data_IF_679566664659
#
_entry.id   IF_679566664659
#
_cell.length_a   1.000
_cell.length_b   1.000
_cell.length_c   1.000
_cell.angle_alpha   90.00
_cell.angle_beta   90.00
_cell.angle_gamma   90.00
#
_symmetry.space_group_name_H-M   'P 1'
#
loop_
_entity.id
_entity.type
_entity.pdbx_description
1 polymer ?
#
# COMPACT_ATOMS: atom_id res chain seq x y z
N UNK A 1 1.71 23.71 -15.13
CA UNK A 1 0.60 22.80 -15.56
C UNK A 1 -0.62 22.75 -14.48
N UNK A 2 -0.51 22.37 -13.50
CA UNK A 2 -1.33 22.16 -12.20
C UNK A 2 -1.80 23.31 -11.92
N UNK A 3 -1.35 24.47 -11.73
CA UNK A 3 -1.75 25.53 -11.50
C UNK A 3 -2.92 26.26 -12.39
N UNK A 4 -2.66 26.14 -13.49
CA UNK A 4 -3.31 26.79 -14.10
C UNK A 4 -4.60 25.66 -14.72
N UNK A 5 -4.67 24.42 -13.87
CA UNK A 5 -5.73 22.80 -14.36
C UNK A 5 -6.31 23.33 -13.29
N UNK A 6 -6.10 23.72 -12.06
CA UNK A 6 -6.70 24.48 -10.85
C UNK A 6 -6.98 25.70 -10.64
N UNK A 7 -6.73 26.36 -11.53
CA UNK A 7 -7.64 27.68 -12.04
C UNK A 7 -8.68 27.25 -12.57
N UNK A 8 -8.60 26.79 -13.66
CA UNK A 8 -9.70 26.38 -14.88
C UNK A 8 -10.51 25.75 -14.36
N UNK A 9 -10.81 24.82 -13.00
CA UNK A 9 -11.08 24.03 -12.72
C UNK A 9 -12.29 24.81 -11.81
N UNK A 10 -12.04 26.13 -11.12
CA UNK A 10 -13.35 26.94 -10.57
C UNK A 10 -14.19 27.93 -11.08
N UNK A 11 -13.59 28.08 -12.28
CA UNK A 11 -14.88 28.64 -13.36
C UNK A 11 -15.77 27.55 -14.04
N UNK A 12 -15.57 25.89 -14.36
CA UNK A 12 -16.35 25.08 -14.76
C UNK A 12 -17.64 24.50 -14.04
N UNK A 13 -18.29 24.46 -14.04
CA UNK A 13 -19.34 24.18 -13.49
C UNK A 13 -19.51 22.67 -13.04
N UNK A 14 -19.82 22.49 -11.83
CA UNK A 14 -19.25 21.01 -11.09
C UNK A 14 -19.67 19.70 -12.03
N UNK A 15 -21.48 20.20 -12.54
CA UNK A 15 -22.12 19.12 -13.31
C UNK A 15 -21.31 18.92 -15.09
N UNK A 16 -20.64 20.22 -15.09
CA UNK A 16 -19.83 20.20 -16.86
C UNK A 16 -18.83 19.29 -16.40
N UNK A 17 -18.39 19.58 -15.65
CA UNK A 17 -16.98 19.04 -15.27
C UNK A 17 -17.04 17.01 -14.84
N UNK A 18 -17.61 16.83 -14.04
CA UNK A 18 -17.86 14.97 -13.91
C UNK A 18 -18.58 14.65 -15.55
N UNK A 19 -19.58 15.33 -16.02
CA UNK A 19 -19.77 14.68 -17.30
C UNK A 19 -18.66 14.57 -18.25
N UNK A 20 -17.64 15.44 -18.54
CA UNK A 20 -16.28 16.13 -19.29
C UNK A 20 -15.15 15.17 -18.61
N UNK A 21 -15.44 14.95 -17.46
CA UNK A 21 -14.41 13.95 -17.19
C UNK A 21 -13.41 13.01 -17.41
N UNK A 22 -14.27 11.97 -17.81
CA UNK A 22 -14.38 10.64 -18.05
C UNK A 22 -13.39 10.94 -19.76
N UNK A 23 -14.00 11.54 -20.09
CA UNK A 23 -14.06 11.43 -22.17
C UNK A 23 -12.09 12.11 -21.92
N UNK A 24 -12.11 13.16 -21.03
CA UNK A 24 -10.76 13.98 -20.58
C UNK A 24 -9.49 13.15 -19.91
N UNK A 25 -10.07 12.15 -19.65
CA UNK A 25 -9.17 11.45 -18.69
C UNK A 25 -8.40 10.19 -19.69
N UNK A 26 -9.71 9.41 -20.71
CA UNK A 26 -9.20 8.58 -21.82
C UNK A 26 -8.44 9.51 -23.22
N UNK A 27 -8.61 10.64 -22.98
CA UNK A 27 -8.13 11.41 -24.36
C UNK A 27 -6.34 11.52 -23.48
N UNK A 28 -6.53 11.61 -22.17
CA UNK A 28 -4.89 11.67 -21.68
C UNK A 28 -4.21 10.79 -21.82
N UNK A 29 -5.02 9.72 -21.21
CA UNK A 29 -4.67 8.29 -21.48
C UNK A 29 -3.84 7.47 -22.69
N UNK A 30 -4.40 7.89 -23.77
CA UNK A 30 -4.37 7.80 -25.27
C UNK A 30 -3.59 8.47 -25.80
N UNK A 31 -2.99 9.50 -25.55
CA UNK A 31 -1.90 10.74 -25.60
C UNK A 31 -0.83 10.28 -25.32
N UNK A 32 -0.79 9.52 -23.47
CA UNK A 32 0.34 9.52 -23.38
C UNK A 32 0.81 8.32 -23.81
N UNK A 33 0.16 7.42 -24.45
CA UNK A 33 -0.09 6.20 -24.94
C UNK A 33 0.73 6.18 -26.47
N UNK A 34 0.45 6.82 -27.53
CA UNK A 34 0.74 7.59 -28.28
C UNK A 34 2.22 7.82 -28.64
N UNK A 35 2.38 8.97 -27.82
CA UNK A 35 3.68 10.39 -27.16
C UNK A 35 4.87 8.86 -26.95
N UNK A 36 4.53 8.29 -26.37
CA UNK A 36 5.47 6.85 -25.77
C UNK A 36 5.51 5.64 -26.46
N UNK A 37 4.87 5.71 -27.38
CA UNK A 37 4.71 4.21 -28.24
C UNK A 37 4.16 3.44 -27.91
N UNK A 38 3.50 3.32 -26.98
CA UNK A 38 2.76 2.06 -25.79
C UNK A 38 3.35 1.49 -25.35
N UNK A 39 4.79 1.20 -24.57
CA UNK A 39 6.05 0.61 -24.31
C UNK A 39 4.97 -1.09 -23.83
N UNK A 40 4.06 -1.03 -22.56
CA UNK A 40 3.68 -1.83 -22.45
C UNK A 40 3.15 -2.99 -22.95
N UNK A 41 3.18 -2.72 -24.46
CA UNK A 41 3.04 -3.89 -25.81
C UNK A 41 4.11 -4.53 -24.97
N UNK A 42 5.17 -4.22 -25.59
CA UNK A 42 6.42 -4.72 -25.33
C UNK A 42 6.63 -5.40 -24.03
N UNK A 43 6.37 -4.93 -22.67
CA UNK A 43 6.46 -5.78 -21.78
C UNK A 43 5.59 -6.52 -21.10
N UNK A 44 6.64 -7.32 -20.08
CA UNK A 44 5.62 -8.25 -19.28
C UNK A 44 4.44 -7.07 -17.93
N UNK A 45 3.47 -6.99 -18.28
CA UNK A 45 2.76 -5.69 -17.26
C UNK A 45 2.20 -6.86 -16.16
N UNK A 46 2.20 -6.57 -14.71
CA UNK A 46 1.68 -7.00 -13.83
C UNK A 46 1.56 -6.27 -13.19
N UNK A 47 -0.15 -5.90 -13.26
CA UNK A 47 -1.00 -5.02 -12.17
C UNK A 47 -1.21 -5.81 -10.76
N UNK A 48 -1.27 -4.77 -9.71
CA UNK A 48 -1.81 -5.54 -8.52
C UNK A 48 -3.00 -4.44 -7.75
N UNK A 49 -3.76 -4.66 -7.83
CA UNK A 49 -5.09 -4.36 -6.92
C UNK A 49 -5.34 -5.03 -5.39
N UNK A 50 -6.35 -4.40 -5.02
CA UNK A 50 -6.90 -4.41 -3.89
C UNK A 50 -6.89 -3.65 -2.58
N UNK A 51 -7.53 -3.79 -1.69
CA UNK A 51 -7.46 -2.93 -0.35
C UNK A 51 -6.18 -2.51 0.64
N UNK A 52 -5.60 -2.95 0.95
CA UNK A 52 -4.30 -3.54 1.42
C UNK A 52 -3.70 -4.75 0.82
N UNK A 53 -2.37 -4.99 1.40
CA UNK A 53 -0.90 -5.39 0.58
C UNK A 53 -0.49 -5.20 -0.38
N UNK A 54 -1.48 -3.90 -1.61
CA UNK A 54 -0.97 -3.45 -3.11
C UNK A 54 0.77 -3.19 -2.67
N UNK A 55 0.92 -2.66 -2.31
CA UNK A 55 2.55 -1.94 -2.41
C UNK A 55 3.90 -3.31 -1.88
N UNK A 56 3.19 -4.28 -0.70
CA UNK A 56 4.02 -5.19 -0.08
C UNK A 56 4.18 -6.21 -1.35
N UNK A 57 2.78 -7.04 -1.82
CA UNK A 57 3.27 -7.71 -2.79
C UNK A 57 3.69 -7.29 -3.75
N UNK A 58 3.88 -5.79 -4.32
CA UNK A 58 4.63 -5.48 -5.80
C UNK A 58 5.90 -5.52 -5.14
N UNK A 59 6.68 -5.20 -3.90
CA UNK A 59 8.15 -5.15 -3.58
C UNK A 59 8.35 -6.29 -3.43
N UNK A 60 7.51 -7.29 -2.93
CA UNK A 60 7.95 -8.84 -3.43
C UNK A 60 7.75 -9.40 -4.59
N UNK A 61 7.32 -8.74 -5.56
CA UNK A 61 7.19 -9.73 -6.77
C UNK A 61 8.32 -9.11 -7.40
N UNK A 62 8.85 -7.94 -6.98
CA UNK A 62 9.72 -7.17 -8.01
C UNK A 62 11.04 -7.93 -7.14
N UNK A 63 11.11 -8.29 -6.04
CA UNK A 63 12.40 -8.89 -5.55
C UNK A 63 12.40 -10.46 -5.95
N UNK A 64 11.33 -11.29 -6.79
CA UNK A 64 11.33 -12.61 -7.01
C UNK A 64 11.32 -12.27 -8.71
N UNK A 65 11.07 -11.42 -9.09
CA UNK A 65 11.45 -11.16 -10.44
C UNK A 65 13.19 -11.18 -11.01
N UNK A 66 13.66 -10.17 -9.73
CA UNK A 66 14.81 -9.74 -9.80
C UNK A 66 15.80 -11.12 -9.90
N UNK A 67 15.58 -12.09 -8.42
CA UNK A 67 16.46 -13.06 -8.31
C UNK A 67 15.76 -13.74 -9.38
N UNK A 68 15.51 -13.85 -10.10
CA UNK A 68 14.77 -14.44 -11.32
C UNK A 68 15.76 -14.08 -12.57
N UNK A 69 16.53 -13.04 -12.32
CA UNK A 69 17.48 -12.62 -13.59
C UNK A 69 16.52 -10.89 -14.36
N UNK A 70 15.45 -10.79 -14.11
CA UNK A 70 14.49 -10.08 -14.90
C UNK A 70 15.23 -8.72 -14.27
N UNK A 71 15.04 -8.16 -15.40
CA UNK A 71 14.86 -6.34 -15.35
C UNK A 71 13.92 -5.25 -15.31
N UNK A 72 13.51 -5.23 -14.09
CA UNK A 72 12.19 -4.35 -13.56
C UNK A 72 11.67 -2.77 -13.63
N UNK A 73 10.69 -2.82 -14.01
CA UNK A 73 10.08 -1.41 -13.76
C UNK A 73 9.34 -1.62 -12.64
N UNK A 74 9.19 -0.91 -11.17
CA UNK A 74 8.82 -1.20 -10.29
C UNK A 74 7.84 0.44 -10.09
N UNK A 75 6.35 0.37 -10.17
CA UNK A 75 5.49 1.72 -9.43
C UNK A 75 4.65 2.01 -8.93
N UNK A 76 5.36 2.08 -7.80
CA UNK A 76 3.57 2.17 -6.38
C UNK A 76 4.28 2.82 -5.29
N UNK A 77 2.91 3.16 -4.66
CA UNK A 77 3.06 4.14 -3.44
C UNK A 77 4.50 4.33 -2.16
N UNK A 78 5.15 3.55 -2.39
CA UNK A 78 6.37 3.64 -1.90
C UNK A 78 7.72 4.58 -2.63
N UNK A 79 7.80 3.94 -3.87
CA UNK A 79 9.04 4.10 -4.18
C UNK A 79 8.99 4.13 -6.21
N UNK A 80 9.36 4.21 -6.92
CA UNK A 80 9.71 4.15 -8.33
C UNK A 80 11.22 3.70 -8.74
N UNK A 81 10.52 2.62 -9.68
CA UNK A 81 12.46 1.64 -9.75
C UNK A 81 12.57 1.24 -11.29
N UNK A 82 13.38 1.77 -11.76
CA UNK A 82 13.33 1.45 -13.39
C UNK A 82 14.72 1.14 -13.04
N UNK A 83 15.25 -0.47 -13.87
CA UNK A 83 16.40 -1.57 -13.77
C UNK A 83 16.89 -1.13 -12.51
N UNK A 84 18.15 -0.61 -11.83
CA UNK A 84 18.88 -0.55 -10.88
C UNK A 84 18.35 1.49 -10.37
N UNK A 85 17.95 2.04 -10.83
CA UNK A 85 16.99 3.61 -10.70
C UNK A 85 16.16 3.14 -9.29
N UNK A 86 16.62 3.59 -8.40
CA UNK A 86 15.19 3.49 -6.93
C UNK A 86 15.23 4.92 -6.60
N UNK A 87 13.95 5.47 -6.61
CA UNK A 87 13.73 6.88 -6.33
C UNK A 87 12.08 6.58 -4.87
N UNK A 88 12.40 7.34 -3.90
CA UNK A 88 11.24 7.41 -2.97
C UNK A 88 10.26 8.59 -3.70
N UNK A 89 8.74 7.41 -3.72
CA UNK A 89 7.36 8.34 -4.28
C UNK A 89 7.17 9.62 -3.70
N UNK A 90 7.69 11.08 -3.98
CA UNK A 90 7.42 11.90 -3.32
C UNK A 90 5.69 12.68 -3.26
N UNK A 91 5.22 11.97 -4.45
CA UNK A 91 3.72 12.50 -4.39
C UNK A 91 2.73 12.30 -3.82
N UNK A 92 2.50 11.52 -2.69
CA UNK A 92 1.62 10.60 -2.00
C UNK A 92 0.72 10.26 -2.80
N UNK A 93 0.67 9.86 -4.01
CA UNK A 93 -0.03 9.50 -5.09
C UNK A 93 0.08 8.20 -5.47
N UNK A 94 -0.09 6.65 -5.50
CA UNK A 94 0.29 5.61 -6.18
C UNK A 94 0.60 5.00 -7.82
N UNK A 95 0.10 6.27 -8.40
CA UNK A 95 0.30 6.71 -9.47
C UNK A 95 0.25 7.92 -9.94
N UNK A 96 1.18 8.60 -10.14
CA UNK A 96 1.09 10.24 -10.40
C UNK A 96 0.17 10.82 -11.55
N UNK A 97 0.19 10.10 -12.66
CA UNK A 97 -0.08 10.45 -14.19
C UNK A 97 -0.29 9.54 -14.97
N UNK A 98 -1.18 9.76 -16.01
CA UNK A 98 -1.21 8.96 -17.25
C UNK A 98 -0.05 8.39 -18.26
N UNK A 99 0.40 10.27 -18.62
CA UNK A 99 1.78 10.61 -18.89
C UNK A 99 2.93 9.77 -18.01
N UNK A 100 2.81 9.97 -17.05
CA UNK A 100 4.26 9.56 -16.34
C UNK A 100 4.34 7.93 -16.45
N UNK A 101 3.20 7.01 -16.38
CA UNK A 101 3.05 5.40 -16.46
C UNK A 101 4.05 5.25 -17.15
N UNK A 102 3.68 5.81 -19.02
CA UNK A 102 3.89 5.60 -20.04
C UNK A 102 5.42 6.33 -20.72
N UNK A 103 5.71 7.41 -19.78
CA UNK A 103 7.40 7.86 -19.41
C UNK A 103 8.05 6.58 -18.74
N UNK A 104 7.52 6.22 -17.61
CA UNK A 104 8.50 5.26 -16.85
C UNK A 104 8.59 3.88 -17.81
N UNK A 105 7.39 3.24 -18.40
CA UNK A 105 7.65 2.53 -19.30
C UNK A 105 8.32 2.62 -20.32
N UNK A 106 8.37 3.04 -21.21
CA UNK A 106 9.15 3.63 -21.92
C UNK A 106 10.88 3.93 -21.35
N UNK A 107 11.18 4.44 -20.35
CA UNK A 107 12.23 4.27 -19.74
C UNK A 107 13.08 2.96 -19.62
N UNK A 108 11.90 2.39 -19.07
CA UNK A 108 12.21 1.16 -18.34
C UNK A 108 13.18 0.43 -19.91
N UNK A 109 12.08 0.06 -20.99
CA UNK A 109 11.96 -0.79 -22.04
C UNK A 109 13.40 0.10 -23.01
N UNK A 110 13.85 1.05 -22.77
CA UNK A 110 14.81 1.77 -23.41
C UNK A 110 16.59 1.30 -22.58
N UNK A 111 16.04 1.23 -21.29
CA UNK A 111 17.05 0.30 -20.34
C UNK A 111 17.00 -1.08 -20.40
N UNK A 112 16.42 -1.56 -21.41
CA UNK A 112 16.14 -3.18 -21.38
C UNK A 112 15.66 -3.67 -20.88
N UNK A 113 14.52 -3.12 -19.71
CA UNK A 113 13.61 -4.12 -18.72
C UNK A 113 12.59 -4.75 -19.46
N UNK A 114 12.82 -5.71 -18.68
CA UNK A 114 11.52 -7.03 -20.17
C UNK A 114 10.04 -7.02 -18.96
N UNK A 115 10.33 -6.48 -17.31
CA UNK A 115 8.89 -6.76 -16.76
C UNK A 115 8.67 -5.16 -16.04
N UNK A 116 7.32 -4.97 -15.96
CA UNK A 116 6.98 -3.94 -15.55
C UNK A 116 5.71 -4.31 -14.30
N UNK A 117 6.43 -3.91 -13.15
CA UNK A 117 5.18 -4.21 -11.79
C UNK A 117 4.30 -2.92 -10.99
N UNK A 118 3.15 -2.71 -11.34
CA UNK A 118 2.49 -1.31 -10.89
C UNK A 118 1.24 -1.92 -9.99
N UNK A 119 1.44 -1.35 -8.81
CA UNK A 119 0.37 -0.89 -7.64
C UNK A 119 -1.25 -0.11 -8.31
N UNK A 120 -2.07 -0.62 -8.82
CA UNK A 120 -2.87 -0.22 -9.00
C UNK A 120 -4.31 0.08 -8.48
N UNK A 121 -4.49 1.59 -7.49
CA UNK A 121 -5.58 1.87 -7.02
C UNK A 121 -7.17 2.01 -7.71
N UNK A 122 -8.31 2.00 -6.86
CA UNK A 122 -9.42 2.55 -7.39
C UNK A 122 -9.56 3.90 -7.89
N UNK A 123 -9.24 4.46 -7.69
CA UNK A 123 -9.07 5.91 -7.91
C UNK A 123 -8.54 5.75 -9.51
N UNK A 124 -7.33 4.88 -9.10
CA UNK A 124 -6.72 5.02 -10.59
C UNK A 124 -7.47 4.45 -11.98
N UNK A 125 -8.29 3.66 -11.37
CA UNK A 125 -9.18 3.00 -12.54
C UNK A 125 -10.61 4.44 -12.59
N UNK A 126 -11.53 4.86 -11.80
CA UNK A 126 -12.07 5.83 -11.65
C UNK A 126 -11.58 6.56 -13.15
N UNK A 127 -9.84 7.41 -12.79
CA UNK A 127 -9.34 8.46 -13.63
C UNK A 127 -8.54 7.97 -15.10
N UNK A 128 -8.92 6.42 -15.57
CA UNK A 128 -8.56 5.93 -16.14
C UNK A 128 -6.87 5.76 -16.61
N UNK A 129 -6.70 5.98 -15.54
CA UNK A 129 -4.69 5.75 -15.41
C UNK A 129 -4.76 4.29 -15.94
N UNK A 130 -5.04 3.40 -15.79
CA UNK A 130 -4.96 2.23 -16.44
C UNK A 130 -5.13 1.81 -17.88
N UNK A 131 -6.11 2.82 -18.56
CA UNK A 131 -6.05 2.31 -20.04
C UNK A 131 -4.92 2.70 -20.68
N UNK A 132 -4.85 1.72 -21.64
CA UNK A 132 -3.79 1.41 -22.63
C UNK A 132 -2.38 1.04 -21.78
N UNK A 133 -2.55 0.48 -20.72
CA UNK A 133 -1.70 -0.48 -19.84
C UNK A 133 -1.71 -1.43 -20.37
N UNK A 134 -1.63 -2.54 -21.34
CA UNK A 134 -1.67 -3.73 -21.70
C UNK A 134 -1.22 -4.78 -20.81
N UNK A 135 -2.04 -4.92 -19.71
CA UNK A 135 -1.56 -6.24 -18.64
C UNK A 135 -1.64 -7.60 -19.20
N UNK A 136 -0.68 -8.58 -18.45
CA UNK A 136 -0.66 -10.02 -19.04
C UNK A 136 -1.14 -10.23 -17.82
N UNK A 137 -0.70 -9.99 -16.36
CA UNK A 137 -1.81 -10.40 -15.28
C UNK A 137 -2.12 -9.18 -14.57
N UNK A 138 -2.93 -9.51 -13.22
CA UNK A 138 -3.98 -8.58 -12.19
C UNK A 138 -3.56 -9.59 -11.20
N UNK A 139 -3.74 -8.82 -10.24
CA UNK A 139 -3.21 -9.65 -8.81
C UNK A 139 -4.36 -8.82 -8.33
N UNK A 140 -5.30 -9.28 -7.47
CA UNK A 140 -6.26 -9.06 -6.19
C UNK A 140 -5.70 -9.79 -4.91
N UNK A 141 -5.23 -8.46 -3.86
CA UNK A 141 -5.01 -9.02 -2.58
C UNK A 141 -6.22 -9.72 -1.55
N UNK A 142 -7.32 -8.41 -1.71
CA UNK A 142 -8.45 -8.07 -1.03
C UNK A 142 -9.07 -7.24 -0.89
N UNK A 143 -10.72 -6.95 -0.58
CA UNK A 143 -11.63 -6.12 -0.26
C UNK A 143 -12.07 -5.51 0.58
N UNK A 144 -12.17 -4.76 1.05
CA UNK A 144 -12.76 -4.14 2.58
C UNK A 144 -13.34 -2.86 2.56
N UNK A 145 -14.51 -2.19 2.92
CA UNK A 145 -15.05 -0.87 3.09
C UNK A 145 -13.98 -0.18 3.09
N UNK A 146 -13.10 0.79 2.11
CA UNK A 146 -12.66 1.62 2.36
C UNK A 146 -13.32 2.76 1.00
N UNK A 147 -12.75 3.91 1.51
CA UNK A 147 -12.80 5.29 0.13
C UNK A 147 -14.48 5.44 0.04
N UNK A 148 -15.66 5.15 0.77
CA UNK A 148 -16.91 5.10 0.41
C UNK A 148 -17.34 6.56 0.00
N UNK A 149 -16.72 7.51 0.83
CA UNK A 149 -17.49 8.73 0.59
C UNK A 149 -16.54 9.08 -0.78
N UNK A 150 -15.61 8.56 -1.39
CA UNK A 150 -14.99 9.25 -2.56
C UNK A 150 -15.64 8.21 -3.62
N UNK A 151 -16.32 7.06 -3.60
CA UNK A 151 -16.74 6.29 -4.49
C UNK A 151 -18.14 6.22 -4.31
N UNK A 152 -18.47 7.03 -3.25
CA UNK A 152 -20.11 6.70 -3.14
C UNK A 152 -20.93 5.56 -2.31
N UNK A 153 -20.38 3.81 -2.89
CA UNK A 153 -21.00 2.97 -2.37
C UNK A 153 -19.78 1.97 -2.20
N UNK A 154 -19.80 0.45 -1.71
CA UNK A 154 -19.04 -0.14 -1.49
C UNK A 154 -19.15 -0.90 -2.72
N UNK A 155 -20.23 -1.25 -3.63
CA UNK A 155 -20.23 -1.79 -4.39
C UNK A 155 -19.63 -0.68 -5.69
N UNK A 156 -19.66 0.55 -5.83
CA UNK A 156 -19.18 1.10 -6.83
C UNK A 156 -17.69 1.06 -7.09
N UNK A 157 -16.93 1.12 -5.38
CA UNK A 157 -15.41 1.05 -5.52
C UNK A 157 -15.04 -0.25 -5.64
N UNK A 158 -15.66 -1.58 -5.63
CA UNK A 158 -15.73 -2.72 -6.30
C UNK A 158 -15.67 -2.89 -7.67
N UNK A 159 -16.56 -2.28 -7.94
CA UNK A 159 -17.03 -2.22 -9.74
C UNK A 159 -15.68 -1.48 -10.08
N UNK A 160 -15.17 -0.16 -9.55
CA UNK A 160 -13.99 0.45 -10.02
C UNK A 160 -12.70 -0.35 -9.98
N UNK A 161 -12.08 -1.68 -9.07
CA UNK A 161 -11.44 -2.20 -9.28
C UNK A 161 -11.64 -3.40 -10.23
N UNK A 162 -12.95 -4.21 -10.42
CA UNK A 162 -13.32 -5.04 -11.31
C UNK A 162 -12.96 -4.33 -12.69
N UNK A 163 -13.40 -3.17 -13.12
CA UNK A 163 -12.85 -2.26 -14.25
C UNK A 163 -11.17 -2.58 -14.95
N UNK A 164 -10.12 -2.81 -13.54
CA UNK A 164 -8.93 -3.33 -13.69
C UNK A 164 -8.44 -5.07 -14.28
N UNK A 165 -9.65 -5.35 -13.83
CA UNK A 165 -10.00 -6.73 -14.58
C UNK A 165 -10.20 -6.79 -15.66
N UNK A 166 -11.53 -6.42 -16.00
CA UNK A 166 -12.03 -6.20 -17.10
C UNK A 166 -11.40 -5.47 -18.24
N UNK A 167 -9.92 -5.17 -18.13
CA UNK A 167 -9.25 -4.31 -18.69
C UNK A 167 -8.08 -4.96 -19.62
N UNK A 168 -8.15 -6.37 -18.55
CA UNK A 168 -6.98 -7.43 -19.64
C UNK A 168 -7.33 -7.61 -20.58
N UNK A 169 -6.43 -7.34 -21.74
CA UNK A 169 -6.40 -7.45 -23.03
C UNK A 169 -7.04 -8.74 -23.30
N UNK A 170 -8.28 -8.65 -24.08
CA UNK A 170 -8.34 -9.95 -25.24
C UNK A 170 -7.84 -9.96 -26.43
N UNK A 171 -6.90 -11.23 -26.10
CA UNK A 171 -5.99 -11.34 -27.62
C UNK A 171 -5.28 -10.78 -28.14
N UNK A 172 -4.89 -9.11 -27.31
CA UNK A 172 -4.18 -8.51 -28.24
C UNK A 172 -2.17 -8.53 -27.18
N UNK A 173 -2.39 -9.14 -26.29
CA UNK A 173 -1.15 -10.02 -25.95
C UNK A 173 -1.54 -11.67 -25.31
N UNK A 174 -0.25 -12.60 -25.36
CA UNK A 174 0.07 -13.83 -24.89
C UNK A 174 -0.75 -13.83 -23.74
N UNK A 175 -0.24 -13.24 -22.94
CA UNK A 175 -1.10 -14.09 -21.41
C UNK A 175 -2.25 -12.71 -21.02
N UNK A 176 -3.05 -13.43 -20.51
CA UNK A 176 -4.73 -12.55 -19.52
C UNK A 176 -4.71 -13.31 -18.34
N UNK A 177 -4.01 -13.28 -17.13
CA UNK A 177 -4.02 -14.19 -15.99
C UNK A 177 -4.54 -13.30 -14.67
N UNK A 178 -5.77 -13.59 -13.78
CA UNK A 178 -6.34 -13.35 -13.08
C UNK A 178 -5.55 -13.84 -11.70
N UNK A 179 -4.59 -13.68 -10.75
CA UNK A 179 -4.47 -13.76 -9.65
C UNK A 179 -5.26 -13.17 -8.17
N UNK A 180 -6.21 -14.30 -7.67
CA UNK A 180 -7.09 -13.49 -6.78
C UNK A 180 -6.96 -14.46 -5.39
N UNK A 181 -7.03 -13.64 -4.34
CA UNK A 181 -7.08 -14.79 -2.99
C UNK A 181 -8.46 -15.06 -2.38
N UNK A 182 -8.82 -16.49 -2.62
CA UNK A 182 -9.84 -17.00 -2.77
C UNK A 182 -10.50 -17.37 -1.00
N UNK A 183 -9.75 -16.72 -0.35
CA UNK A 183 -9.54 -16.59 1.53
C UNK A 183 -11.01 -15.04 1.48
N UNK A 184 -10.47 -14.25 0.18
CA UNK A 184 -11.32 -13.14 0.46
C UNK A 184 -12.84 -13.40 -0.37
N UNK A 185 -13.63 -13.18 0.07
CA UNK A 185 -14.81 -13.13 -0.33
C UNK A 185 -15.05 -12.68 -1.62
N UNK A 186 -14.87 -11.16 -1.85
CA UNK A 186 -15.20 -10.65 -3.20
C UNK A 186 -14.14 -11.44 -4.20
N UNK A 187 -13.29 -12.07 -4.02
CA UNK A 187 -11.95 -13.04 -5.36
C UNK A 187 -13.37 -13.20 -6.24
N UNK A 188 -14.61 -14.13 -5.73
CA UNK A 188 -15.47 -14.38 -6.56
C UNK A 188 -15.39 -13.65 -7.95
N UNK A 189 -15.73 -12.24 -7.78
CA UNK A 189 -15.96 -11.42 -8.81
C UNK A 189 -14.85 -11.23 -9.79
N UNK A 190 -13.90 -11.40 -9.13
CA UNK A 190 -12.30 -11.50 -9.53
C UNK A 190 -12.62 -13.05 -11.49
N UNK A 191 -12.35 -13.92 -10.70
CA UNK A 191 -12.15 -15.23 -10.95
C UNK A 191 -13.49 -15.59 -11.93
N UNK A 192 -14.72 -14.44 -11.89
CA UNK A 192 -15.36 -14.84 -12.97
C UNK A 192 -15.49 -14.03 -14.08
N UNK A 193 -14.41 -12.71 -14.35
CA UNK A 193 -14.01 -12.18 -15.27
C UNK A 193 -13.30 -12.79 -16.33
N UNK A 194 -13.66 -12.67 -17.63
CA UNK A 194 -13.34 -13.74 -18.45
C UNK A 194 -11.81 -13.28 -19.13
N UNK A 195 -10.93 -13.56 -18.37
CA UNK A 195 -9.43 -14.20 -18.83
C UNK A 195 -9.01 -15.40 -19.16
N UNK A 196 -7.90 -15.23 -19.58
CA UNK A 196 -7.05 -17.06 -20.54
C UNK A 196 -6.53 -17.74 -19.28
N UNK A 197 -6.47 -17.41 -18.12
CA UNK A 197 -6.22 -18.25 -16.70
C UNK A 197 -6.56 -17.38 -15.93
N UNK A 198 -7.03 -17.78 -14.40
CA UNK A 198 -7.30 -17.76 -13.14
C UNK A 198 -7.03 -18.47 -12.65
N UNK A 199 -6.29 -17.73 -11.81
CA UNK A 199 -5.24 -19.01 -10.38
C UNK A 199 -5.91 -18.22 -9.03
N UNK A 200 -6.33 -19.06 -8.38
CA UNK A 200 -6.59 -18.71 -7.27
C UNK A 200 -6.08 -18.91 -6.23
N UNK A 201 -5.92 -18.38 -5.31
CA UNK A 201 -4.35 -18.71 -4.03
C UNK A 201 -5.41 -18.14 -2.57
N UNK A 202 -4.71 -19.28 -1.84
CA UNK A 202 -5.15 -19.36 -0.13
C UNK A 202 -4.01 -19.37 0.67
N UNK A 203 -4.60 -19.16 1.60
CA UNK A 203 -3.83 -19.49 3.23
C UNK A 203 -3.00 -21.22 3.23
N UNK A 204 -4.20 -22.21 2.56
CA UNK A 204 -3.41 -23.41 2.32
C UNK A 204 -2.53 -23.73 1.32
N UNK A 205 -1.96 -23.18 0.23
CA UNK A 205 -1.00 -22.87 -0.42
C UNK A 205 0.28 -22.45 0.32
N UNK A 206 0.71 -22.15 1.62
CA UNK A 206 1.12 -22.13 1.92
C UNK A 206 1.97 -23.15 2.80
N UNK A 207 1.27 -24.82 3.01
CA UNK A 207 2.06 -25.49 3.57
C UNK A 207 1.65 -25.47 4.89
N UNK A 208 2.30 -26.15 6.03
CA UNK A 208 3.21 -25.43 7.00
C UNK A 208 3.29 -24.55 7.03
N UNK A 209 3.29 -23.18 7.74
CA UNK A 209 3.63 -22.24 8.21
C UNK A 209 3.74 -21.62 9.42
N UNK A 210 4.85 -20.97 10.08
CA UNK A 210 5.33 -20.71 11.16
C UNK A 210 5.07 -18.76 11.20
N UNK A 211 4.27 -17.71 12.19
CA UNK A 211 4.32 -16.41 12.37
C UNK A 211 5.49 -16.44 13.85
N UNK A 212 6.63 -16.55 13.87
CA UNK A 212 7.05 -15.82 14.72
C UNK A 212 7.61 -14.56 15.18
N UNK A 213 7.88 -14.03 16.07
CA UNK A 213 7.93 -12.43 16.05
C UNK A 213 8.74 -11.66 15.27
N UNK A 214 9.83 -12.40 14.65
CA UNK A 214 10.83 -11.75 13.68
C UNK A 214 11.05 -12.54 12.04
N UNK A 215 10.37 -13.60 11.93
CA UNK A 215 10.12 -13.68 10.76
C UNK A 215 8.40 -14.90 10.45
N UNK A 216 8.79 -15.03 8.98
CA UNK A 216 7.67 -15.88 8.47
C UNK A 216 7.93 -17.11 7.83
N UNK A 217 8.11 -18.61 8.42
CA UNK A 217 8.35 -19.28 7.72
C UNK A 217 6.98 -19.83 6.81
N UNK A 218 7.35 -20.66 5.90
CA UNK A 218 6.04 -21.37 5.08
C UNK A 218 6.64 -22.04 4.02
N UNK A 219 6.16 -23.33 3.50
CA UNK A 219 6.27 -24.07 2.45
C UNK A 219 5.50 -23.89 1.03
N UNK A 220 6.49 -23.48 0.15
CA UNK A 220 5.73 -23.38 -0.81
C UNK A 220 5.72 -24.90 -1.76
N UNK A 221 5.05 -25.48 -2.22
CA UNK A 221 5.19 -26.40 -3.02
C UNK A 221 6.60 -27.61 -3.01
N UNK A 222 7.20 -27.87 -1.96
CA UNK A 222 8.06 -28.53 -0.83
C UNK A 222 9.03 -27.67 -0.88
N UNK A 223 9.11 -26.41 -1.56
CA UNK A 223 10.42 -25.53 -0.98
C UNK A 223 10.13 -24.69 0.30
N UNK A 224 10.70 -24.86 0.99
CA UNK A 224 11.07 -24.28 2.66
C UNK A 224 11.78 -22.82 2.33
N UNK A 225 11.04 -21.98 2.76
CA UNK A 225 10.87 -20.49 2.37
C UNK A 225 10.73 -20.10 3.96
N UNK A 226 11.74 -18.98 4.35
CA UNK A 226 12.10 -18.09 5.47
C UNK A 226 11.75 -16.67 5.42
N UNK A 227 10.63 -16.27 5.50
CA UNK A 227 10.46 -14.57 4.85
C UNK A 227 11.13 -13.50 6.03
N UNK A 228 12.00 -12.46 6.00
CA UNK A 228 12.48 -12.18 7.41
C UNK A 228 11.24 -10.46 7.58
N UNK A 229 9.63 -11.10 6.69
CA UNK A 229 8.51 -9.84 6.97
C UNK A 229 7.98 -10.84 8.48
N UNK A 230 6.55 -9.93 8.65
CA UNK A 230 5.95 -10.53 9.94
C UNK A 230 4.52 -10.50 9.52
N UNK A 231 3.74 -11.10 10.34
CA UNK A 231 2.67 -10.70 10.15
C UNK A 231 1.92 -12.06 9.24
N UNK A 232 0.76 -12.20 9.64
CA UNK A 232 0.06 -13.20 8.55
C UNK A 232 -0.01 -12.57 7.33
N UNK A 233 -0.82 -11.01 7.18
CA UNK A 233 -0.87 -10.52 5.85
C UNK A 233 0.06 -10.61 5.14
N UNK A 234 1.49 -10.49 5.64
CA UNK A 234 2.47 -10.60 4.76
C UNK A 234 2.45 -11.99 4.15
N UNK A 235 2.38 -12.75 4.79
CA UNK A 235 2.26 -14.76 4.52
C UNK A 235 1.63 -14.36 2.84
N UNK A 236 0.15 -14.26 2.89
CA UNK A 236 -0.78 -13.52 1.96
C UNK A 236 0.36 -12.61 0.87
N UNK A 237 0.58 -11.78 1.35
CA UNK A 237 1.59 -10.73 -0.01
C UNK A 237 2.49 -12.05 -0.33
N UNK A 238 3.22 -12.76 0.24
CA UNK A 238 4.05 -13.60 -0.66
C UNK A 238 3.14 -14.81 -0.66
N UNK A 239 2.47 -15.46 -0.86
CA UNK A 239 1.72 -16.39 -1.94
C UNK A 239 1.33 -15.65 -2.90
N UNK A 240 0.25 -14.53 -2.71
CA UNK A 240 0.19 -13.62 -3.91
C UNK A 240 1.01 -13.57 -4.89
N UNK A 241 2.35 -12.90 -4.44
CA UNK A 241 3.56 -12.72 -5.51
C UNK A 241 4.29 -13.98 -5.73
N UNK A 242 4.40 -15.02 -4.81
CA UNK A 242 5.02 -16.75 -5.72
C UNK A 242 3.86 -17.05 -6.60
N UNK A 243 2.66 -17.09 -6.36
CA UNK A 243 1.51 -17.51 -7.41
C UNK A 243 2.03 -16.69 -8.68
N UNK A 244 1.64 -15.65 -8.61
CA UNK A 244 1.94 -15.05 -9.56
C UNK A 244 3.17 -14.65 -10.72
N UNK A 245 4.54 -15.30 -9.83
CA UNK A 245 5.32 -15.73 -10.39
C UNK A 245 5.78 -17.07 -11.08
N UNK A 246 4.88 -18.06 -10.62
CA UNK A 246 5.26 -19.05 -10.40
C UNK A 246 4.19 -19.07 -12.03
N UNK A 247 3.20 -18.77 -11.89
CA UNK A 247 2.67 -18.58 -13.14
C UNK A 247 3.41 -17.37 -14.79
N UNK A 248 4.33 -17.31 -14.61
CA UNK A 248 5.52 -16.79 -15.55
C UNK A 248 6.27 -17.87 -15.56
N UNK A 249 6.67 -18.83 -15.22
CA UNK A 249 7.81 -19.79 -14.76
C UNK A 249 9.10 -19.65 -14.01
N UNK A 250 8.93 -18.68 -13.49
CA UNK A 250 9.86 -18.39 -12.32
C UNK A 250 9.88 -19.81 -11.34
N UNK A 251 11.09 -20.31 -11.14
CA UNK A 251 11.49 -21.05 -10.42
C UNK A 251 11.36 -21.10 -8.53
N UNK A 252 10.80 -22.09 -8.29
CA UNK A 252 10.90 -22.13 -7.01
C UNK A 252 12.28 -21.40 -5.93
N UNK A 253 13.21 -22.00 -6.94
CA UNK A 253 14.28 -21.55 -5.89
C UNK A 253 14.43 -19.84 -6.07
N UNK A 254 14.28 -19.13 -7.05
CA UNK A 254 14.12 -17.77 -7.69
C UNK A 254 13.29 -16.64 -6.32
N UNK A 255 11.68 -17.85 -6.44
CA UNK A 255 10.76 -17.03 -5.61
C UNK A 255 11.33 -17.18 -3.90
N UNK A 256 11.99 -18.20 -3.36
CA UNK A 256 12.35 -18.57 -2.14
C UNK A 256 13.67 -17.58 -2.47
N UNK A 257 14.50 -17.45 -3.09
CA UNK A 257 15.39 -16.04 -2.73
C UNK A 257 15.25 -14.89 -2.75
N UNK A 258 14.23 -14.53 -3.39
CA UNK A 258 13.48 -12.78 -3.68
C UNK A 258 13.00 -12.69 -2.36
N UNK A 259 12.02 -13.58 -1.77
CA UNK A 259 11.72 -13.08 -0.30
C UNK A 259 12.15 -13.93 0.68
N UNK A 260 13.36 -14.26 0.57
CA UNK A 260 14.57 -14.35 1.77
C UNK A 260 15.26 -13.30 1.79
N UNK A 261 15.53 -12.63 0.68
CA UNK A 261 16.43 -11.21 0.43
C UNK A 261 15.32 -10.49 0.58
N UNK A 262 14.15 -10.04 0.66
CA UNK A 262 13.63 -8.87 1.28
C UNK A 262 13.60 -9.11 2.54
N UNK A 263 14.14 -7.87 3.29
CA UNK A 263 14.53 -8.02 4.39
C UNK A 263 13.34 -7.03 4.65
N UNK A 264 13.18 -5.34 3.98
CA UNK A 264 12.77 -4.23 4.59
C UNK A 264 11.65 -3.74 3.34
N UNK A 265 10.40 -3.91 3.87
CA UNK A 265 9.44 -3.15 3.49
C UNK A 265 9.00 -1.67 3.78
N UNK A 266 9.65 -0.46 3.06
CA UNK A 266 9.62 0.59 3.78
C UNK A 266 8.17 1.27 4.55
N UNK A 267 7.85 1.48 5.43
CA UNK A 267 6.68 1.79 5.83
C UNK A 267 5.34 0.75 6.10
N UNK A 268 6.02 -0.21 5.96
CA UNK A 268 5.31 -1.27 6.42
C UNK A 268 6.04 -2.63 7.41
N UNK A 269 5.47 -2.40 8.88
CA UNK A 269 6.20 -2.97 9.69
C UNK A 269 7.85 -2.63 9.46
N UNK A 270 7.85 -1.66 9.53
CA UNK A 270 9.63 -1.43 9.27
C UNK A 270 9.96 -0.93 10.55
N UNK A 271 10.59 -1.91 11.33
CA UNK A 271 11.56 -1.80 12.26
C UNK A 271 12.71 -0.66 12.58
N UNK A 272 12.58 0.32 13.36
CA UNK A 272 13.51 1.20 13.76
C UNK A 272 14.65 0.84 14.53
N UNK A 273 15.93 0.34 14.28
CA UNK A 273 16.66 -0.13 15.30
C UNK A 273 17.79 0.59 15.68
N UNK A 274 18.23 0.96 17.18
CA UNK A 274 19.47 1.47 17.27
C UNK A 274 20.37 1.10 18.75
N UNK A 275 20.06 -0.56 18.77
CA UNK A 275 20.43 -1.36 19.92
C UNK A 275 19.14 -1.36 21.40
N UNK A 276 18.49 -0.73 21.50
CA UNK A 276 17.17 -0.68 22.12
C UNK A 276 16.49 -1.99 22.46
N UNK A 277 15.86 -2.85 23.18
CA UNK A 277 15.76 -3.45 23.58
C UNK A 277 13.75 -3.99 23.45
N UNK A 278 13.62 -3.21 22.90
CA UNK A 278 12.18 -3.45 22.54
C UNK A 278 12.03 -2.67 21.02
N UNK A 279 10.62 -3.24 20.36
CA UNK A 279 10.13 -2.88 19.28
C UNK A 279 9.85 -1.29 19.21
N UNK A 280 10.69 -0.89 18.11
CA UNK A 280 10.17 0.41 17.42
C UNK A 280 9.23 0.31 16.12
N UNK A 281 8.48 0.80 15.37
CA UNK A 281 7.58 0.25 14.07
C UNK A 281 7.04 1.14 13.47
N UNK A 282 7.51 1.49 12.21
CA UNK A 282 6.77 2.09 11.33
C UNK A 282 5.81 1.70 10.43
N UNK A 283 4.53 2.07 10.62
CA UNK A 283 3.21 1.41 9.80
C UNK A 283 2.52 2.03 8.87
N UNK A 284 1.92 2.45 7.85
CA UNK A 284 0.82 2.79 6.86
C UNK A 284 -0.38 2.16 7.32
N UNK A 285 -0.64 1.56 8.63
CA UNK A 285 -2.03 1.41 8.97
C UNK A 285 -3.10 2.35 9.27
N UNK A 286 -3.67 2.66 8.37
CA UNK A 286 -4.77 3.78 8.53
C UNK A 286 -6.42 3.63 8.52
N UNK A 287 -6.84 2.19 8.93
CA UNK A 287 -7.96 1.54 8.90
C UNK A 287 -8.36 0.94 9.87
N UNK A 288 -9.37 0.22 10.41
CA UNK A 288 -9.48 -0.65 11.92
C UNK A 288 -8.93 -1.58 10.97
N UNK A 289 -9.52 -2.22 9.89
CA UNK A 289 -9.08 -3.56 9.44
C UNK A 289 -7.47 -3.70 9.76
N UNK A 290 -6.65 -2.69 8.94
CA UNK A 290 -5.15 -2.94 8.91
C UNK A 290 -4.66 -2.75 10.53
N UNK A 291 -5.17 -2.10 11.57
CA UNK A 291 -4.73 -2.10 12.55
C UNK A 291 -4.85 -2.92 13.61
N UNK A 292 -6.04 -3.52 13.44
CA UNK A 292 -6.18 -5.29 13.78
C UNK A 292 -5.11 -6.27 13.20
N UNK A 293 -4.98 -6.14 11.97
CA UNK A 293 -3.71 -7.09 11.51
C UNK A 293 -2.26 -6.77 12.14
N UNK A 294 -2.10 -5.70 12.39
CA UNK A 294 -0.68 -4.85 12.38
C UNK A 294 -0.79 -5.27 14.08
N UNK A 295 -1.70 -5.16 14.76
CA UNK A 295 -1.40 -5.12 16.34
C UNK A 295 -1.90 -6.74 16.61
N UNK A 296 -1.99 -7.73 16.02
CA UNK A 296 -2.27 -9.01 15.76
C UNK A 296 -0.98 -9.45 15.78
N UNK A 297 0.03 -8.59 15.06
CA UNK A 297 1.59 -9.92 14.88
C UNK A 297 2.10 -9.32 16.00
N UNK A 298 2.06 -8.12 17.17
CA UNK A 298 2.67 -7.97 17.90
C UNK A 298 1.66 -8.26 19.34
N UNK A 299 0.70 -9.58 19.19
CA UNK A 299 -0.36 -9.94 20.25
C UNK A 299 0.92 -10.66 21.76
N UNK A 300 1.92 -10.95 21.29
CA UNK A 300 2.78 -11.48 22.57
C UNK A 300 3.53 -10.36 23.18
N UNK A 301 3.62 -9.20 22.83
CA UNK A 301 3.98 -7.41 23.43
C UNK A 301 2.95 -6.97 23.79
N UNK A 302 3.96 -6.38 24.95
CA UNK A 302 3.28 -5.17 25.47
C UNK A 302 3.19 -3.69 24.72
N UNK A 303 2.07 -3.30 23.76
CA UNK A 303 1.75 -2.42 22.58
C UNK A 303 1.87 -1.06 23.24
N UNK A 304 2.20 -0.06 22.73
CA UNK A 304 2.63 1.49 23.04
C UNK A 304 2.28 2.00 22.29
N UNK A 305 0.90 2.55 21.36
CA UNK A 305 0.50 2.42 20.30
C UNK A 305 0.43 4.03 19.98
N UNK A 306 0.83 4.91 18.47
CA UNK A 306 0.84 6.23 18.38
C UNK A 306 -0.28 6.51 17.39
N UNK A 307 -1.49 6.98 17.36
CA UNK A 307 -2.50 6.50 16.50
C UNK A 307 -2.73 8.62 16.21
N UNK A 308 -2.84 8.06 14.30
CA UNK A 308 -3.51 9.57 14.60
C UNK A 308 -4.98 9.30 13.77
N UNK A 309 -5.57 10.01 12.94
CA UNK A 309 -6.49 10.38 12.07
C UNK A 309 -6.26 11.43 11.03
N UNK A 310 -6.75 10.93 9.43
CA UNK A 310 -6.53 11.83 8.36
C UNK A 310 -7.86 12.72 7.93
N UNK A 311 -7.87 14.20 8.00
CA UNK A 311 -9.11 14.93 7.89
C UNK A 311 -9.20 15.03 5.92
N UNK A 312 -9.01 16.53 5.70
CA UNK A 312 -9.34 16.58 4.31
C UNK A 312 -10.54 15.72 3.39
N UNK A 313 -12.01 15.64 4.21
CA UNK A 313 -13.04 15.02 3.61
C UNK A 313 -12.38 13.27 3.30
N UNK A 314 -11.87 13.30 4.47
CA UNK A 314 -11.66 11.62 4.13
C UNK A 314 -12.87 11.02 5.42
N UNK A 315 -13.14 9.55 4.98
CA UNK A 315 -14.20 8.58 6.13
C UNK A 315 -13.91 8.75 7.35
N UNK A 316 -15.28 9.98 7.80
CA UNK A 316 -15.13 10.31 9.05
C UNK A 316 -15.77 9.20 10.28
N UNK A 317 -16.09 8.07 9.86
CA UNK A 317 -17.09 7.08 9.84
C UNK A 317 -16.00 6.23 10.79
N UNK A 318 -14.94 6.05 10.25
CA UNK A 318 -13.75 5.11 10.71
C UNK A 318 -12.90 5.53 12.29
N UNK A 319 -13.17 7.14 12.21
CA UNK A 319 -12.36 7.64 13.26
C UNK A 319 -12.54 6.85 14.84
N UNK A 320 -13.50 6.75 15.42
CA UNK A 320 -14.22 6.00 16.91
C UNK A 320 -13.93 4.53 16.45
N UNK A 321 -13.90 3.33 14.90
CA UNK A 321 -13.80 2.71 14.88
C UNK A 321 -12.41 2.30 14.82
N UNK A 322 -11.27 3.14 14.58
CA UNK A 322 -9.93 2.99 14.62
C UNK A 322 -9.63 3.32 16.30
N UNK A 323 -9.92 3.94 16.70
CA UNK A 323 -9.82 4.14 18.53
C UNK A 323 -10.22 2.78 19.15
N UNK A 324 -11.49 2.43 18.53
CA UNK A 324 -12.44 1.31 19.48
C UNK A 324 -11.09 -0.02 19.04
N UNK A 325 -10.65 -0.36 17.64
CA UNK A 325 -9.69 -1.40 17.91
C UNK A 325 -8.10 -0.77 18.55
N UNK A 326 -8.06 0.51 18.45
CA UNK A 326 -6.85 0.75 19.69
C UNK A 326 -6.84 0.11 21.15
N UNK A 327 -8.02 0.31 21.45
CA UNK A 327 -8.73 0.52 22.68
C UNK A 327 -8.75 -1.02 22.95
N UNK A 328 -8.52 -1.79 22.37
CA UNK A 328 -9.09 -3.16 22.19
C UNK A 328 -7.52 -3.87 22.41
N UNK A 329 -6.82 -3.41 21.49
CA UNK A 329 -5.44 -4.30 21.30
C UNK A 329 -4.20 -3.48 21.86
N UNK A 330 -4.15 -2.19 22.27
CA UNK A 330 -3.16 -1.64 22.61
C UNK A 330 -3.02 -1.73 24.44
N UNK A 331 -1.97 -1.39 24.89
CA UNK A 331 -2.09 -1.16 26.44
C UNK A 331 -1.84 0.18 27.19
N UNK A 332 -1.46 1.06 26.22
CA UNK A 332 -1.25 2.46 26.15
C UNK A 332 -1.06 2.85 24.50
N UNK A 333 -1.96 4.22 24.62
CA UNK A 333 -2.14 4.89 23.48
C UNK A 333 -2.10 6.51 23.16
N UNK A 334 -1.60 7.01 22.50
CA UNK A 334 -1.05 8.04 22.21
C UNK A 334 -2.08 8.61 21.42
N UNK A 335 -2.94 9.55 21.19
CA UNK A 335 -3.61 10.17 20.07
C UNK A 335 -2.35 11.18 19.96
N UNK A 336 -2.80 11.27 18.44
CA UNK A 336 -1.39 12.73 17.97
C UNK A 336 -2.19 12.86 16.26
N UNK A 337 -2.01 13.79 16.18
CA UNK A 337 -1.99 15.26 14.41
C UNK A 337 -1.25 14.17 13.51
N UNK A 338 -1.77 13.49 12.22
CA UNK A 338 -1.73 13.27 11.04
C UNK A 338 -1.63 14.09 10.33
N UNK A 339 -2.48 14.24 9.03
CA UNK A 339 -2.95 15.04 8.32
C UNK A 339 -4.32 15.58 8.40
N UNK A 340 -4.07 16.93 8.79
CA UNK A 340 -5.94 17.31 9.26
C UNK A 340 -6.05 17.60 7.55
N UNK A 341 -5.47 18.44 6.45
CA UNK A 341 -5.77 19.23 5.68
C UNK A 341 -6.12 20.63 6.23
N UNK A 342 -7.57 20.69 6.01
CA UNK A 342 -8.44 21.82 5.88
C UNK A 342 -9.60 21.78 7.55
N UNK A 343 -9.24 20.87 7.99
CA UNK A 343 -10.19 19.97 9.13
C UNK A 343 -9.36 20.96 10.52
N UNK A 344 -10.08 20.91 11.28
CA UNK A 344 -9.47 21.31 12.77
C UNK A 344 -9.16 19.96 13.83
N UNK A 345 -7.29 19.62 13.67
CA UNK A 345 -6.85 18.41 14.11
C UNK A 345 -7.53 18.14 15.62
N UNK A 346 -7.89 19.50 16.47
CA UNK A 346 -8.02 18.96 17.93
C UNK A 346 -9.87 18.35 17.66
N UNK A 347 -10.49 18.33 16.07
CA UNK A 347 -12.54 18.49 15.99
C UNK A 347 -11.73 16.89 15.78
N UNK A 348 -10.73 16.36 15.11
CA UNK A 348 -10.53 15.26 14.61
C UNK A 348 -10.09 14.05 15.58
N UNK A 349 -9.17 14.55 16.67
CA UNK A 349 -9.25 13.59 17.25
C UNK A 349 -10.20 13.67 18.67
N UNK A 350 -11.37 14.48 18.88
CA UNK A 350 -12.11 14.63 19.32
C UNK A 350 -13.91 13.23 19.10
N UNK A 351 -13.04 13.00 17.44
CA UNK A 351 -14.18 12.64 16.78
C UNK A 351 -13.75 11.13 17.13
N UNK A 352 -12.13 10.31 17.80
CA UNK A 352 -12.13 9.23 18.22
C UNK A 352 -12.67 9.15 19.35
N UNK A 353 -12.79 9.75 20.40
CA UNK A 353 -12.87 9.58 21.56
C UNK A 353 -13.41 8.34 21.72
N UNK A 354 -15.36 9.12 21.25
CA UNK A 354 -16.22 8.19 21.42
C UNK A 354 -16.25 6.44 21.37
N UNK A 355 -15.06 6.01 20.73
CA UNK A 355 -14.24 4.52 20.28
C UNK A 355 -13.35 3.87 21.18
N UNK A 356 -13.01 4.73 22.57
CA UNK A 356 -12.55 4.32 23.85
C UNK A 356 -13.60 4.22 24.65
N UNK A 357 -13.19 3.20 25.90
CA UNK A 357 -14.45 2.55 26.69
C UNK A 357 -13.39 1.97 27.84
N UNK A 358 -12.14 0.94 27.12
CA UNK A 358 -11.22 0.27 28.36
C UNK A 358 -9.81 1.53 28.93
N UNK A 359 -9.67 2.39 27.59
CA UNK A 359 -8.45 2.96 28.41
C UNK A 359 -8.89 4.59 28.19
N UNK A 360 -8.04 5.43 28.52
CA UNK A 360 -8.16 6.82 28.35
C UNK A 360 -6.50 7.07 28.01
N UNK A 361 -6.54 7.17 26.63
CA UNK A 361 -5.77 7.89 25.67
C UNK A 361 -5.11 9.58 26.59
N UNK A 362 -3.49 8.80 25.89
CA UNK A 362 -2.95 10.22 26.13
C UNK A 362 -2.98 10.60 24.87
N UNK A 363 -3.40 12.48 24.90
CA UNK A 363 -3.41 13.59 23.50
C UNK A 363 -2.36 13.98 23.77
N UNK A 364 -1.58 14.25 22.77
CA UNK A 364 -0.14 14.90 22.17
C UNK A 364 -0.30 15.56 20.90
N UNK A 365 -0.45 16.53 20.72
CA UNK A 365 -1.03 17.01 19.47
C UNK A 365 0.50 16.79 18.61
N UNK A 366 1.52 17.36 18.88
CA UNK A 366 2.49 17.30 18.25
C UNK A 366 3.16 15.88 18.08
N UNK A 367 3.68 15.57 17.29
CA UNK A 367 3.45 14.19 16.37
C UNK A 367 5.30 13.64 16.45
N UNK A 368 5.74 13.99 16.62
CA UNK A 368 7.36 14.06 16.81
C UNK A 368 7.34 14.39 18.64
N UNK A 369 6.76 14.84 19.36
CA UNK A 369 6.58 14.68 21.00
C UNK A 369 5.56 13.49 21.36
N UNK A 370 4.80 13.17 20.50
CA UNK A 370 4.13 11.81 20.78
C UNK A 370 5.25 10.52 20.86
N UNK A 371 5.56 10.49 19.57
CA UNK A 371 6.61 9.58 19.57
C UNK A 371 7.93 9.36 20.16
N UNK A 372 8.23 10.49 20.78
CA UNK A 372 9.16 10.67 21.58
C UNK A 372 8.67 10.41 23.51
N UNK A 373 7.50 10.65 23.51
CA UNK A 373 7.02 10.31 25.28
C UNK A 373 6.66 8.61 24.63
N UNK A 374 6.02 8.09 23.21
CA UNK A 374 5.85 6.68 23.41
C UNK A 374 7.27 5.72 23.24
N UNK A 375 8.54 5.70 22.72
CA UNK A 375 9.58 5.58 23.09
C UNK A 375 9.97 5.61 24.16
N UNK A 376 9.84 6.59 25.46
CA UNK A 376 10.06 7.18 26.78
C UNK A 376 9.51 5.72 27.43
N UNK A 377 8.29 5.41 27.12
CA UNK A 377 7.18 4.45 28.32
C UNK A 377 7.55 3.40 28.09
N UNK A 378 8.02 3.01 26.61
CA UNK A 378 8.84 1.36 26.42
C UNK A 378 9.94 0.65 27.03
N UNK A 379 10.01 -0.42 27.58
CA UNK A 379 10.20 -1.40 28.10
C UNK A 379 11.17 -2.33 27.68
N UNK A 380 11.79 -3.15 28.15
CA UNK A 380 12.55 -4.40 27.14
C UNK A 380 11.39 -5.30 26.79
N UNK A 381 11.53 -5.80 25.99
CA UNK A 381 10.61 -6.71 25.34
C UNK A 381 8.55 -6.09 24.32
N UNK A 382 8.93 -5.05 24.76
CA UNK A 382 7.62 -3.80 24.10
C UNK A 382 7.51 -3.44 22.94
N UNK A 383 6.55 -3.07 22.08
CA UNK A 383 6.57 -2.51 20.91
C UNK A 383 5.76 -1.26 21.11
N UNK A 384 6.50 -0.28 20.58
CA UNK A 384 6.16 0.93 20.24
C UNK A 384 5.54 1.30 18.20
N UNK A 385 4.14 1.13 18.20
CA UNK A 385 3.87 1.45 16.85
C UNK A 385 3.09 2.75 16.11
N UNK A 386 3.76 2.99 15.53
CA UNK A 386 3.48 4.18 15.13
C UNK A 386 3.21 4.17 13.39
N UNK A 387 1.77 4.44 13.78
CA UNK A 387 0.68 4.04 12.47
C UNK A 387 0.18 5.84 12.11
N UNK A 388 0.12 5.35 10.67
CA UNK A 388 -0.58 6.44 9.48
C UNK A 388 -0.02 7.06 8.51
N UNK A 389 1.14 6.83 9.03
CA UNK A 389 1.78 7.54 7.71
C UNK A 389 2.80 6.93 6.99
N UNK A 390 3.24 5.41 7.51
CA UNK A 390 4.13 4.97 6.84
C UNK A 390 5.52 5.79 6.01
N UNK A 391 5.52 5.46 4.92
CA UNK A 391 6.15 5.98 3.50
C UNK A 391 6.16 7.50 3.51
N UNK A 392 4.91 8.32 3.62
CA UNK A 392 4.78 9.48 3.34
C UNK A 392 5.34 10.76 4.18
N UNK A 393 5.96 11.27 2.50
CA UNK A 393 6.60 12.25 2.96
C UNK A 393 6.47 13.65 3.49
N UNK A 394 5.76 14.00 4.02
CA UNK A 394 4.80 14.85 4.70
C UNK A 394 3.48 15.02 5.21
N UNK A 395 3.46 15.83 6.12
CA UNK A 395 2.29 15.90 6.48
C UNK A 395 1.47 16.85 5.92
N UNK A 396 0.35 16.77 5.74
CA UNK A 396 -0.80 17.82 5.21
C UNK A 396 -1.38 18.36 6.24
N UNK A 397 -1.12 20.00 5.93
CA UNK A 397 -2.13 21.15 7.19
C UNK A 397 -2.65 21.84 5.71
N UNK A 398 -3.57 23.03 6.46
CA UNK A 398 -4.41 24.04 6.10
C UNK A 398 -3.32 24.48 4.99
N UNK A 399 -4.64 25.37 4.07
CA UNK A 399 -4.23 26.20 2.29
C UNK A 399 -3.00 24.62 1.62
N UNK A 400 -3.11 23.47 1.36
CA UNK A 400 -2.61 22.65 0.71
C UNK A 400 -0.89 22.85 1.24
N UNK A 401 -0.78 23.00 2.58
CA UNK A 401 0.64 23.36 2.73
C UNK A 401 1.09 22.07 3.33
N UNK A 402 2.94 21.46 2.75
CA UNK A 402 3.11 20.10 3.30
C UNK A 402 4.40 20.35 3.75
N UNK A 403 4.50 19.79 4.99
CA UNK A 403 5.65 20.35 6.13
C UNK A 403 6.18 18.83 5.72
N UNK A 404 7.87 18.69 5.30
CA UNK A 404 8.63 17.37 5.05
C UNK A 404 8.33 16.52 6.54
N UNK A 405 7.63 15.37 6.16
CA UNK A 405 7.82 14.57 7.51
C UNK A 405 8.42 12.74 7.13
N UNK A 406 9.01 12.57 7.97
CA UNK A 406 9.03 10.85 8.00
C UNK A 406 9.17 10.42 9.46
N UNK A 407 7.91 9.46 9.90
CA UNK A 407 7.76 8.48 11.29
C UNK A 407 9.04 7.92 11.47
N UNK A 408 9.72 7.43 10.35
CA UNK A 408 10.94 6.40 10.47
C UNK A 408 11.66 7.48 10.69
N UNK A 409 12.49 8.37 10.54
CA UNK A 409 13.61 9.30 10.75
C UNK A 409 13.11 10.15 12.02
N UNK A 410 11.68 10.56 12.38
CA UNK A 410 11.58 10.88 13.93
C UNK A 410 11.81 9.74 14.82
N UNK A 411 11.43 9.05 14.64
CA UNK A 411 11.46 7.89 15.70
C UNK A 411 12.86 6.95 15.66
N UNK A 412 13.77 7.10 14.59
CA UNK A 412 15.23 6.98 14.63
C UNK A 412 16.23 8.29 15.42
N UNK A 413 15.54 9.63 15.05
CA UNK A 413 16.21 10.45 16.29
C UNK A 413 15.81 10.99 17.23
N UNK A 414 14.11 10.20 17.84
CA UNK A 414 13.80 10.40 19.39
C UNK A 414 14.56 8.87 19.93
N UNK A 415 15.00 8.04 19.66
CA UNK A 415 15.65 6.79 19.93
C UNK A 415 16.57 6.75 20.23
N UNK A 416 17.23 7.72 19.87
CA UNK A 416 18.67 7.86 19.73
C UNK A 416 18.88 8.51 21.14
N UNK A 417 17.92 9.49 20.88
CA UNK A 417 18.21 10.68 22.62
C UNK A 417 17.65 10.08 24.02
N UNK A 418 16.69 9.29 23.54
CA UNK A 418 16.53 8.10 24.96
C UNK A 418 17.63 7.14 25.50
N UNK A 419 18.40 6.86 24.41
CA UNK A 419 19.37 5.59 24.60
C UNK A 419 20.56 6.51 24.76
N UNK A 420 20.83 7.61 24.61
CA UNK A 420 22.02 8.31 25.23
C UNK A 420 21.92 9.14 26.38
N UNK A 421 20.57 9.52 26.87
CA UNK A 421 20.61 9.51 28.29
C UNK A 421 20.90 8.34 29.34
#
# INVERSE_FOLDING_TARGET
MDSILHFIKKFIPKRLFNALAPTYHYLLAWGGALVFGSPSKKLVVIGVTGTKGKSSTTEILNAIFEAAGHKTILLNTIRWKVNEESKPNMRKMTIPGRFFIQRMLRRGLDQGCDTAIIELSSEAAKQYRHKFLYLDALIFTNLSPEHIEAHGSFEKYRAAKLALAESLPKGLKPRSIIIANQDDPESKHFLEVAAAERIPFSIKDAGPYTLALDHIFFNWHGTNITSPLRGLFNLYNCLAAATCAEAFGVSNAAIKEGIEKLSIIKGRVELVKAGQSFDVVVDYAHTANSLVELYKTFERQRKICVLGNTGGGRDKWKRPEMAKVADTHCDEIILTNEDPYDEDPDQIISDMLPGFSLHKPTIIMDRRAAIHEAITRAKGGDAVLITGKGTDPYICVENNKKLPWSDFKVAEEELSKVLNK
#
